data_IF_144383013594
#
_entry.id   IF_144383013594
#
_cell.length_a   1.000
_cell.length_b   1.000
_cell.length_c   1.000
_cell.angle_alpha   90.00
_cell.angle_beta   90.00
_cell.angle_gamma   90.00
#
_symmetry.space_group_name_H-M   'P 1'
#
loop_
_entity.id
_entity.type
_entity.pdbx_description
1 polymer ?
#
# COMPACT_ATOMS: atom_id res chain seq x y z
N UNK A 1 70.50 -5.46 -18.33
CA UNK A 1 69.87 -4.64 -17.53
C UNK A 1 68.44 -4.44 -17.69
N UNK A 2 67.33 -4.11 -17.15
CA UNK A 2 66.16 -3.92 -16.89
C UNK A 2 65.23 -3.84 -18.11
N UNK A 3 64.08 -4.67 -18.58
CA UNK A 3 62.72 -4.68 -17.74
C UNK A 3 61.80 -2.92 -18.39
N UNK A 4 60.85 -3.55 -19.40
CA UNK A 4 59.47 -2.87 -18.97
C UNK A 4 58.57 -3.58 -20.22
N UNK A 5 57.71 -4.51 -19.75
CA UNK A 5 56.69 -5.17 -20.38
C UNK A 5 55.22 -3.73 -20.30
N UNK A 6 54.30 -4.14 -21.48
CA UNK A 6 52.87 -3.92 -21.42
C UNK A 6 52.68 -2.50 -22.17
N UNK A 7 51.55 -2.59 -23.11
CA UNK A 7 50.10 -2.09 -23.21
C UNK A 7 49.88 -2.58 -24.06
N UNK A 8 48.68 -3.57 -23.96
CA UNK A 8 47.57 -4.49 -24.17
C UNK A 8 46.67 -3.41 -23.78
N UNK A 9 45.95 -2.74 -25.03
CA UNK A 9 44.15 -2.00 -24.58
C UNK A 9 43.41 -2.45 -24.28
N UNK A 10 43.57 -2.57 -22.74
CA UNK A 10 42.18 -2.86 -22.10
C UNK A 10 40.90 -2.08 -22.83
N UNK A 11 40.23 -2.86 -23.73
CA UNK A 11 39.15 -2.08 -23.71
C UNK A 11 37.79 -2.91 -23.02
N UNK A 12 37.94 -2.45 -21.57
CA UNK A 12 37.03 -2.61 -20.58
C UNK A 12 36.32 -2.33 -20.98
N UNK A 13 35.05 -3.05 -21.92
CA UNK A 13 33.88 -2.20 -21.87
C UNK A 13 32.73 -2.99 -20.37
N UNK A 14 32.31 -1.85 -20.03
CA UNK A 14 31.80 -2.11 -18.28
C UNK A 14 30.14 -2.76 -18.36
N UNK A 15 31.03 -4.18 -18.13
CA UNK A 15 29.75 -5.14 -17.86
C UNK A 15 29.21 -5.07 -17.04
N UNK A 16 28.16 -4.03 -16.05
CA UNK A 16 27.69 -3.97 -14.70
C UNK A 16 26.94 -5.40 -14.72
N UNK A 17 27.61 -6.70 -13.85
CA UNK A 17 27.43 -7.35 -13.62
C UNK A 17 26.42 -7.11 -12.70
N UNK A 18 25.26 -7.55 -12.97
CA UNK A 18 24.01 -7.78 -11.85
C UNK A 18 24.30 -8.62 -11.11
N UNK A 19 25.31 -8.61 -10.12
CA UNK A 19 24.71 -9.14 -8.52
C UNK A 19 23.46 -9.62 -8.44
N UNK A 20 23.09 -10.64 -8.05
CA UNK A 20 21.94 -11.15 -7.73
C UNK A 20 21.89 -12.34 -6.78
N UNK A 21 20.74 -12.39 -5.90
CA UNK A 21 20.80 -13.70 -5.07
C UNK A 21 20.14 -14.79 -5.21
N UNK A 22 20.56 -15.80 -5.26
CA UNK A 22 19.49 -16.91 -6.06
C UNK A 22 18.94 -18.04 -5.36
N UNK A 23 17.71 -17.83 -5.55
CA UNK A 23 16.77 -18.70 -4.11
C UNK A 23 16.08 -19.89 -4.89
N UNK A 24 16.74 -20.98 -4.01
CA UNK A 24 16.70 -22.44 -5.00
C UNK A 24 15.50 -22.81 -3.99
N UNK A 25 14.65 -23.46 -4.98
CA UNK A 25 12.93 -24.45 -4.44
C UNK A 25 13.00 -25.32 -4.35
N UNK A 26 12.28 -26.37 -3.10
CA UNK A 26 12.19 -27.60 -4.05
C UNK A 26 10.47 -27.87 -3.74
N UNK A 27 10.18 -29.02 -4.08
CA UNK A 27 9.01 -29.50 -4.18
C UNK A 27 7.80 -28.90 -3.09
N UNK A 28 8.28 -29.12 -1.77
CA UNK A 28 8.25 -28.94 -0.15
C UNK A 28 7.62 -27.10 -0.27
N UNK A 29 8.64 -26.48 -0.97
CA UNK A 29 8.71 -24.94 -0.67
C UNK A 29 7.72 -24.39 -1.63
N UNK A 30 7.17 -24.95 -2.38
CA UNK A 30 5.83 -24.82 -3.64
C UNK A 30 4.72 -24.94 -2.76
N UNK A 31 4.46 -26.20 -1.81
CA UNK A 31 3.62 -26.28 -1.06
C UNK A 31 3.41 -25.16 0.34
N UNK A 32 4.50 -24.99 0.40
CA UNK A 32 4.48 -23.79 1.83
C UNK A 32 4.67 -22.27 1.02
N UNK A 33 4.46 -22.16 -0.36
CA UNK A 33 4.38 -20.51 -0.22
C UNK A 33 3.31 -19.72 0.16
N UNK A 34 2.96 -18.57 0.57
CA UNK A 34 2.32 -17.70 1.12
C UNK A 34 1.64 -16.71 0.72
N UNK A 35 1.05 -15.72 0.49
CA UNK A 35 0.89 -14.54 0.20
C UNK A 35 0.17 -13.58 1.26
N UNK A 36 0.76 -12.69 1.45
CA UNK A 36 0.47 -11.89 2.48
C UNK A 36 -0.16 -10.64 2.16
N UNK A 37 -1.28 -9.69 2.72
CA UNK A 37 -1.39 -8.63 2.29
C UNK A 37 -0.59 -7.19 2.27
N UNK A 38 0.46 -7.34 3.11
CA UNK A 38 1.24 -6.13 3.95
C UNK A 38 2.00 -6.11 5.35
N UNK A 39 3.24 -5.55 5.62
CA UNK A 39 3.86 -5.75 6.44
C UNK A 39 3.26 -4.79 7.46
N UNK A 40 2.59 -4.22 7.08
CA UNK A 40 1.81 -2.99 8.11
C UNK A 40 2.39 -1.38 8.09
N UNK A 41 1.89 -0.19 8.46
CA UNK A 41 1.96 0.98 8.30
C UNK A 41 3.93 1.29 8.50
N UNK A 42 4.21 0.71 9.44
CA UNK A 42 5.55 0.47 9.80
C UNK A 42 6.72 0.60 8.83
N UNK A 43 6.87 -0.56 8.76
CA UNK A 43 7.21 -1.10 7.25
C UNK A 43 7.18 -0.19 5.86
N UNK A 44 5.76 0.21 5.90
CA UNK A 44 5.72 1.08 4.82
C UNK A 44 6.35 2.56 5.03
N UNK A 45 6.22 2.93 6.30
CA UNK A 45 6.99 4.69 6.73
C UNK A 45 8.34 4.38 6.36
N UNK A 46 8.92 3.15 7.21
CA UNK A 46 10.36 2.83 6.07
C UNK A 46 10.82 3.18 5.02
N UNK A 47 9.81 2.73 4.05
CA UNK A 47 10.35 2.70 2.54
C UNK A 47 9.47 3.70 1.86
N UNK A 48 8.74 4.72 2.27
CA UNK A 48 8.43 5.77 1.98
C UNK A 48 9.02 6.76 2.32
N UNK A 49 10.10 6.87 3.79
CA UNK A 49 11.05 7.60 3.40
C UNK A 49 12.16 7.95 2.44
N UNK A 50 12.35 6.58 1.68
CA UNK A 50 13.01 6.52 0.64
C UNK A 50 12.53 7.40 -0.35
N UNK A 51 11.34 6.74 -0.45
CA UNK A 51 10.23 7.65 -1.63
C UNK A 51 10.75 9.39 -1.26
N UNK A 52 10.09 9.81 -0.20
CA UNK A 52 10.03 11.24 0.19
C UNK A 52 11.27 11.87 0.07
N UNK A 53 12.57 11.22 -0.20
CA UNK A 53 14.08 11.44 -0.20
C UNK A 53 14.30 11.58 -1.75
N UNK A 54 13.98 10.66 -2.69
CA UNK A 54 14.04 10.74 -3.66
C UNK A 54 12.89 10.88 -4.70
N UNK A 55 13.13 11.49 -6.09
CA UNK A 55 12.20 12.22 -6.83
C UNK A 55 12.30 11.16 -7.59
N UNK A 56 11.68 9.99 -7.78
CA UNK A 56 12.38 8.89 -9.07
C UNK A 56 10.85 8.64 -9.30
N UNK A 57 9.80 8.67 -8.92
CA UNK A 57 8.52 8.10 -9.52
C UNK A 57 7.43 8.98 -9.18
N UNK A 58 6.34 9.24 -10.53
CA UNK A 58 5.48 9.48 -10.45
C UNK A 58 4.35 9.68 -9.84
N UNK A 59 4.04 8.31 -9.71
CA UNK A 59 3.25 7.55 -9.65
C UNK A 59 2.83 7.89 -7.29
N UNK A 60 4.01 8.75 -7.31
CA UNK A 60 3.98 9.21 -5.57
C UNK A 60 3.95 10.85 -5.44
N UNK A 61 3.70 11.40 -6.59
CA UNK A 61 3.75 12.80 -6.89
C UNK A 61 2.81 13.49 -6.16
N UNK A 62 1.63 13.06 -5.91
CA UNK A 62 0.51 13.31 -5.07
C UNK A 62 0.76 13.17 -3.95
N UNK A 63 1.17 12.50 -3.35
CA UNK A 63 1.28 11.84 -1.99
C UNK A 63 2.65 12.81 -1.29
N UNK A 64 3.84 12.97 -2.05
CA UNK A 64 5.26 13.66 -2.10
C UNK A 64 4.12 15.08 -1.80
N UNK A 65 3.54 15.86 -2.68
CA UNK A 65 2.96 17.07 -2.26
C UNK A 65 2.07 17.46 -1.08
N UNK A 66 1.68 16.42 -0.69
CA UNK A 66 0.34 16.48 0.23
C UNK A 66 1.65 16.25 1.76
N UNK A 67 2.21 15.52 1.56
CA UNK A 67 2.86 15.52 3.33
C UNK A 67 3.80 16.23 2.98
N UNK A 68 4.40 17.60 1.69
CA UNK A 68 5.12 18.74 2.04
C UNK A 68 4.97 19.56 2.52
N UNK A 69 3.36 20.04 1.69
CA UNK A 69 2.37 20.78 1.63
C UNK A 69 1.79 20.75 3.83
N UNK A 70 1.62 20.05 4.50
CA UNK A 70 1.00 19.57 5.36
C UNK A 70 1.90 19.48 6.79
N UNK A 71 2.97 18.85 5.99
CA UNK A 71 3.96 19.22 7.23
C UNK A 71 5.60 20.11 6.94
N UNK A 72 5.56 21.18 6.32
CA UNK A 72 6.39 21.73 5.90
C UNK A 72 7.35 22.13 6.86
N UNK A 73 7.14 22.40 8.04
CA UNK A 73 7.86 22.73 9.18
C UNK A 73 8.84 21.44 9.98
N UNK A 74 8.10 20.39 9.61
CA UNK A 74 8.49 18.68 9.90
C UNK A 74 9.00 18.47 8.71
N UNK A 75 9.72 19.07 7.71
CA UNK A 75 10.05 18.02 6.55
C UNK A 75 11.37 17.79 6.62
N UNK A 76 12.21 18.65 7.40
CA UNK A 76 13.44 19.06 7.86
C UNK A 76 14.18 17.62 8.13
N UNK A 77 13.51 17.53 9.53
CA UNK A 77 13.46 16.59 10.33
C UNK A 77 13.22 15.11 10.17
N UNK A 78 12.38 14.61 8.93
CA UNK A 78 12.08 13.77 8.16
C UNK A 78 12.94 13.56 7.21
N UNK A 79 13.51 14.22 6.71
CA UNK A 79 14.38 14.29 5.70
C UNK A 79 15.97 13.83 6.49
N UNK A 80 16.18 14.19 7.51
CA UNK A 80 17.64 14.18 8.73
C UNK A 80 17.11 12.39 8.92
N UNK A 81 15.81 12.17 9.30
CA UNK A 81 15.75 10.73 9.62
C UNK A 81 15.67 9.88 8.55
N UNK A 82 15.53 10.44 7.30
CA UNK A 82 15.48 9.07 6.32
C UNK A 82 17.32 8.96 5.80
N UNK A 83 17.94 10.24 5.70
CA UNK A 83 19.53 10.46 5.60
C UNK A 83 19.91 8.78 6.96
N UNK A 84 19.65 9.34 8.05
CA UNK A 84 19.81 8.43 9.32
C UNK A 84 19.86 7.30 8.75
N UNK A 85 18.56 6.57 8.34
CA UNK A 85 17.92 5.15 8.35
C UNK A 85 18.69 4.88 6.88
N UNK A 86 18.94 5.42 6.11
CA UNK A 86 19.79 5.30 3.96
C UNK A 86 21.24 4.74 4.79
N UNK A 87 21.87 5.43 5.98
CA UNK A 87 23.18 5.57 6.49
C UNK A 87 23.55 4.09 7.00
N UNK A 88 22.39 2.79 7.52
CA UNK A 88 22.53 1.72 8.30
C UNK A 88 22.01 0.82 7.17
N UNK A 89 22.33 -0.13 6.91
CA UNK A 89 21.32 -1.21 5.95
C UNK A 89 20.64 -1.96 6.36
N UNK A 90 20.72 -2.22 7.89
CA UNK A 90 20.32 -3.44 8.60
C UNK A 90 19.23 -2.91 9.43
N UNK A 91 18.78 -1.73 9.11
CA UNK A 91 17.99 -1.31 10.17
C UNK A 91 16.39 -1.99 10.56
N UNK A 92 15.84 -2.74 9.58
CA UNK A 92 14.86 -3.62 9.29
C UNK A 92 14.89 -4.54 9.36
N UNK A 93 14.63 -5.53 10.79
CA UNK A 93 14.08 -7.03 10.60
C UNK A 93 12.56 -7.27 10.76
N UNK A 94 12.66 -7.74 9.77
CA UNK A 94 11.28 -8.86 9.17
C UNK A 94 11.20 -10.15 9.57
N UNK A 95 10.13 -10.59 10.76
CA UNK A 95 10.51 -11.66 11.70
C UNK A 95 8.43 -12.28 11.05
N UNK A 96 8.44 -13.63 10.71
CA UNK A 96 7.47 -14.53 10.58
C UNK A 96 6.52 -14.60 11.79
N UNK A 97 5.85 -14.05 12.77
CA UNK A 97 5.65 -14.55 14.25
C UNK A 97 4.25 -15.95 14.46
N UNK A 98 3.63 -15.74 13.15
CA UNK A 98 2.59 -16.54 12.82
C UNK A 98 2.41 -16.70 11.26
N UNK A 99 1.65 -17.96 10.60
CA UNK A 99 1.65 -18.02 9.63
C UNK A 99 0.94 -17.09 8.56
N UNK A 100 0.49 -16.14 9.04
CA UNK A 100 -0.15 -14.95 8.37
C UNK A 100 0.13 -13.68 8.90
N UNK A 101 1.44 -13.42 10.09
CA UNK A 101 1.84 -12.14 10.76
C UNK A 101 3.18 -12.34 10.33
N UNK A 102 3.49 -11.19 10.20
CA UNK A 102 4.49 -10.62 9.62
C UNK A 102 5.07 -9.28 10.54
N UNK A 103 5.91 -9.63 11.85
CA UNK A 103 6.31 -7.94 12.35
C UNK A 103 7.33 -7.68 11.59
N UNK A 104 7.35 -6.53 11.92
CA UNK A 104 8.63 -4.99 11.25
C UNK A 104 9.21 -4.68 12.65
N UNK A 105 10.25 -4.81 12.68
CA UNK A 105 11.06 -4.31 14.09
C UNK A 105 12.36 -3.78 13.63
N UNK A 106 12.43 -2.40 13.95
CA UNK A 106 13.70 -1.67 13.58
C UNK A 106 14.95 -2.70 14.60
N UNK A 107 15.43 -3.01 13.85
CA UNK A 107 17.20 -3.99 14.23
C UNK A 107 18.35 -2.59 15.06
N UNK A 108 17.86 -3.23 16.30
CA UNK A 108 18.49 -2.21 17.24
C UNK A 108 20.43 -2.09 17.83
N UNK A 109 20.70 -3.70 17.37
CA UNK A 109 22.12 -3.95 16.77
C UNK A 109 23.31 -2.45 17.17
N UNK A 110 23.99 -2.65 17.78
CA UNK A 110 25.12 -1.24 17.69
C UNK A 110 24.50 0.27 18.03
N UNK A 111 23.26 0.68 18.16
CA UNK A 111 22.76 1.59 18.13
C UNK A 111 22.42 2.13 19.83
N UNK A 112 23.14 3.21 19.89
CA UNK A 112 22.73 3.85 21.52
C UNK A 112 21.53 3.89 21.64
N UNK A 113 21.01 3.89 22.74
CA UNK A 113 19.79 3.77 23.25
C UNK A 113 18.89 5.06 22.86
N UNK A 114 19.62 6.77 23.25
CA UNK A 114 18.88 7.60 22.89
C UNK A 114 19.00 7.63 21.41
N UNK A 115 19.95 6.95 21.07
CA UNK A 115 19.58 7.47 19.02
C UNK A 115 18.44 6.39 18.45
N UNK A 116 18.38 5.36 19.07
CA UNK A 116 17.07 4.27 19.06
C UNK A 116 15.83 4.96 19.35
N UNK A 117 15.63 5.75 20.23
CA UNK A 117 14.50 6.17 20.97
C UNK A 117 13.89 7.27 19.88
N UNK A 118 15.10 8.23 19.51
CA UNK A 118 15.31 9.47 18.56
C UNK A 118 14.15 9.11 17.36
N UNK A 119 14.89 7.59 16.23
CA UNK A 119 14.77 6.66 15.06
C UNK A 119 13.10 6.70 15.78
N UNK A 120 13.20 5.69 16.70
CA UNK A 120 11.50 4.75 16.95
C UNK A 120 10.54 6.33 16.73
N UNK A 121 10.97 7.40 17.86
CA UNK A 121 9.86 8.20 17.93
C UNK A 121 9.57 9.31 16.75
N UNK A 122 10.60 9.60 16.09
CA UNK A 122 10.39 10.01 14.81
C UNK A 122 9.70 9.35 13.68
N UNK A 123 10.45 7.99 13.77
CA UNK A 123 9.40 7.19 12.64
C UNK A 123 7.85 6.82 12.84
N UNK A 124 7.50 7.05 14.14
CA UNK A 124 6.08 6.81 14.43
C UNK A 124 5.59 8.15 14.15
N UNK A 125 6.25 9.32 14.54
CA UNK A 125 5.65 10.76 13.98
C UNK A 125 5.26 11.20 12.80
N UNK A 126 6.82 10.29 11.67
CA UNK A 126 6.34 10.29 10.58
C UNK A 126 5.23 9.01 9.63
N UNK A 127 5.07 8.23 10.16
CA UNK A 127 3.77 7.69 10.26
C UNK A 127 2.31 7.71 10.09
N UNK A 128 2.32 8.84 11.37
CA UNK A 128 1.44 8.98 11.70
C UNK A 128 0.93 10.51 10.85
N UNK A 129 1.65 11.01 10.15
CA UNK A 129 1.55 12.21 9.62
C UNK A 129 1.46 12.01 8.30
N UNK A 130 2.55 10.68 7.52
CA UNK A 130 2.39 10.54 5.91
C UNK A 130 1.72 9.34 5.29
N UNK A 131 1.70 8.25 6.35
CA UNK A 131 1.02 7.09 6.23
C UNK A 131 -0.32 6.75 6.69
N UNK A 132 -0.40 6.95 7.89
CA UNK A 132 -1.50 7.05 8.17
C UNK A 132 -3.45 7.54 7.70
N UNK A 133 -2.88 8.52 7.38
CA UNK A 133 -4.19 9.20 6.06
C UNK A 133 -4.79 8.61 5.18
N UNK A 134 -3.56 8.06 4.74
CA UNK A 134 -3.95 7.12 3.28
C UNK A 134 -4.39 5.71 3.41
N UNK A 135 -3.66 5.07 4.75
CA UNK A 135 -3.66 3.98 5.24
C UNK A 135 -5.02 2.87 4.45
N UNK A 136 -6.15 3.62 4.92
CA UNK A 136 -7.11 2.64 4.34
C UNK A 136 -6.90 2.08 2.90
N UNK A 137 -6.91 3.67 2.14
CA UNK A 137 -6.81 3.07 0.48
C UNK A 137 -5.65 2.20 0.24
N UNK A 138 -4.68 2.59 1.26
CA UNK A 138 -3.17 1.55 0.69
C UNK A 138 -3.54 0.18 1.23
N UNK A 139 -4.40 -0.02 2.26
CA UNK A 139 -4.49 -1.39 2.42
C UNK A 139 -5.37 -2.38 1.50
N UNK A 140 -6.58 -1.43 0.98
CA UNK A 140 -7.89 -2.02 -0.05
C UNK A 140 -6.64 -1.80 -0.99
N UNK A 141 -6.21 -1.18 -1.40
CA UNK A 141 -4.76 -1.93 -3.15
C UNK A 141 -4.36 -2.90 -3.01
N UNK A 142 -3.35 -2.97 -1.62
CA UNK A 142 -2.31 -3.95 -1.29
C UNK A 142 -3.38 -5.14 -0.95
N UNK A 143 -4.34 -5.23 -0.44
CA UNK A 143 -5.68 -6.28 -0.61
C UNK A 143 -5.51 -6.58 -2.01
N UNK A 144 -6.26 -5.67 -2.98
CA UNK A 144 -6.30 -5.95 -4.16
C UNK A 144 -4.76 -7.03 -5.61
N UNK A 145 -3.70 -6.12 -4.87
CA UNK A 145 -2.87 -6.70 -5.44
C UNK A 145 -2.29 -8.51 -5.10
N UNK A 146 -2.37 -8.59 -3.64
CA UNK A 146 -2.46 -10.05 -3.13
C UNK A 146 -3.83 -10.90 -4.00
N UNK A 147 -4.85 -10.39 -3.91
CA UNK A 147 -5.75 -11.28 -4.90
C UNK A 147 -5.48 -11.39 -6.12
N UNK A 148 -4.71 -10.26 -6.94
CA UNK A 148 -4.46 -10.34 -8.22
C UNK A 148 -3.20 -11.79 -8.54
N UNK A 149 -2.30 -11.32 -7.39
CA UNK A 149 -1.48 -12.42 -7.24
C UNK A 149 -1.49 -14.07 -7.34
N UNK A 150 -2.85 -13.72 -6.57
CA UNK A 150 -2.99 -15.46 -5.96
C UNK A 150 -4.01 -16.05 -7.14
N UNK A 151 -5.10 -15.03 -8.39
CA UNK A 151 -5.71 -15.50 -9.32
C UNK A 151 -4.21 -15.87 -10.71
N UNK A 152 -2.73 -15.41 -10.42
CA UNK A 152 -1.87 -15.80 -11.41
C UNK A 152 -1.11 -17.29 -10.86
N UNK A 153 -1.42 -17.22 -9.52
CA UNK A 153 -1.03 -18.83 -8.73
C UNK A 153 -1.61 -19.75 -9.02
N UNK A 154 -2.88 -19.75 -9.20
CA UNK A 154 -4.09 -20.40 -9.49
C UNK A 154 -3.98 -21.18 -11.39
N UNK A 155 -4.13 -19.81 -12.14
CA UNK A 155 -4.36 -20.42 -13.53
C UNK A 155 -2.58 -20.36 -14.01
N UNK A 156 -0.96 -20.01 -13.80
CA UNK A 156 -0.31 -20.82 -14.30
C UNK A 156 0.96 -20.49 -13.41
N UNK A 157 0.85 -20.88 -11.82
CA UNK A 157 1.47 -21.01 -11.12
C UNK A 157 2.60 -20.35 -10.22
N UNK A 158 3.67 -20.64 -9.96
CA UNK A 158 4.89 -19.39 -9.49
C UNK A 158 5.50 -18.91 -10.96
N UNK A 159 5.53 -19.54 -12.27
CA UNK A 159 6.17 -18.91 -13.46
C UNK A 159 4.90 -17.72 -13.40
N UNK A 160 3.77 -17.84 -13.04
CA UNK A 160 3.19 -16.37 -14.05
C UNK A 160 3.38 -15.24 -12.96
N UNK A 161 3.01 -16.03 -11.47
CA UNK A 161 3.45 -15.00 -10.34
C UNK A 161 4.71 -14.11 -10.12
N UNK A 162 5.88 -14.87 -10.53
CA UNK A 162 7.54 -14.52 -10.25
C UNK A 162 7.54 -13.89 -11.77
N UNK A 163 6.78 -14.05 -12.74
CA UNK A 163 6.78 -13.36 -14.23
C UNK A 163 5.91 -11.90 -14.31
N UNK A 164 4.91 -11.99 -13.39
CA UNK A 164 4.26 -10.38 -13.12
C UNK A 164 4.47 -9.57 -12.14
N UNK A 165 5.73 -9.76 -11.09
CA UNK A 165 5.54 -9.41 -10.22
C UNK A 165 7.19 -8.20 -10.23
N UNK A 166 7.91 -8.63 -11.08
CA UNK A 166 8.77 -7.82 -11.43
C UNK A 166 9.66 -8.18 -12.71
N UNK A 167 10.32 -7.10 -13.61
CA UNK A 167 10.68 -7.60 -14.58
C UNK A 167 12.02 -7.91 -14.56
N UNK A 168 12.70 -7.36 -12.97
CA UNK A 168 14.13 -7.71 -12.90
C UNK A 168 14.40 -8.67 -12.21
N UNK A 169 13.71 -9.40 -11.66
CA UNK A 169 13.16 -11.14 -11.16
C UNK A 169 13.44 -11.73 -12.27
N UNK A 170 13.93 -12.74 -12.05
CA UNK A 170 14.27 -14.12 -12.85
C UNK A 170 13.98 -15.27 -12.49
N UNK A 171 12.89 -15.85 -13.41
CA UNK A 171 12.24 -17.48 -12.65
C UNK A 171 13.01 -18.23 -13.90
N UNK A 172 14.02 -19.22 -13.50
CA UNK A 172 14.37 -20.25 -13.63
C UNK A 172 14.14 -21.60 -12.90
N UNK A 173 13.13 -22.67 -13.19
CA UNK A 173 12.63 -23.18 -12.31
C UNK A 173 13.51 -24.32 -11.74
N UNK A 174 14.18 -24.88 -10.33
CA UNK A 174 13.12 -24.47 -9.52
C UNK A 174 14.24 -22.99 -8.94
N UNK A 175 14.93 -22.44 -9.63
CA UNK A 175 15.53 -21.08 -9.01
C UNK A 175 15.17 -20.02 -9.61
N UNK A 176 15.03 -18.68 -8.36
CA UNK A 176 14.34 -17.56 -8.37
C UNK A 176 16.05 -16.40 -8.14
N UNK A 177 16.00 -15.84 -9.50
CA UNK A 177 16.77 -14.72 -9.28
C UNK A 177 16.52 -13.96 -8.69
N UNK A 178 17.02 -13.37 -7.82
CA UNK A 178 16.20 -11.54 -7.33
C UNK A 178 17.93 -10.99 -7.48
N UNK A 179 17.44 -9.37 -7.72
CA UNK A 179 18.49 -8.42 -7.79
C UNK A 179 18.79 -7.98 -6.06
N UNK A 180 20.02 -8.36 -5.81
CA UNK A 180 20.83 -7.83 -4.53
C UNK A 180 22.03 -7.02 -4.47
N UNK A 181 22.56 -6.15 -3.44
CA UNK A 181 23.51 -5.97 -3.47
C UNK A 181 24.55 -6.57 -3.15
N UNK A 182 23.97 -7.87 -2.53
CA UNK A 182 25.30 -8.67 -2.64
C UNK A 182 24.71 -10.14 -3.03
N UNK A 183 26.05 -10.83 -3.52
CA UNK A 183 25.64 -12.07 -4.15
C UNK A 183 25.82 -12.65 -3.06
N UNK A 184 24.97 -14.32 -3.92
CA UNK A 184 24.56 -15.30 -2.94
C UNK A 184 23.83 -16.41 -2.83
N UNK A 185 24.01 -17.36 -2.47
CA UNK A 185 22.80 -18.24 -2.94
C UNK A 185 21.65 -18.52 -1.27
N UNK A 186 20.18 -18.65 -1.28
CA UNK A 186 19.25 -18.82 -0.45
C UNK A 186 18.79 -19.91 -0.38
N UNK A 187 18.97 -21.45 -0.12
CA UNK A 187 17.95 -22.96 -0.27
C UNK A 187 17.07 -22.48 0.80
N UNK A 188 15.43 -22.82 0.62
CA UNK A 188 14.48 -22.54 1.40
C UNK A 188 14.57 -23.92 2.03
N UNK A 189 14.73 -25.19 1.62
CA UNK A 189 14.99 -26.18 2.15
C UNK A 189 13.68 -27.15 2.71
N UNK A 190 12.68 -26.61 2.20
CA UNK A 190 11.15 -26.97 2.98
C UNK A 190 10.13 -25.77 3.49
N UNK A 191 11.06 -24.74 4.00
CA UNK A 191 10.14 -23.79 4.79
C UNK A 191 9.64 -23.13 3.83
N UNK A 192 9.35 -23.19 2.27
CA UNK A 192 8.39 -22.02 1.75
C UNK A 192 9.07 -20.40 1.64
N UNK A 193 8.35 -19.97 1.05
CA UNK A 193 8.69 -18.54 1.23
C UNK A 193 6.91 -18.13 1.24
N UNK A 194 7.56 -16.23 1.87
CA UNK A 194 6.33 -15.48 2.32
C UNK A 194 6.47 -14.22 1.46
N UNK A 195 5.52 -13.70 0.02
CA UNK A 195 5.45 -12.77 -0.68
C UNK A 195 4.49 -11.70 -0.29
N UNK A 196 5.41 -10.27 -0.30
CA UNK A 196 4.38 -9.52 0.26
C UNK A 196 4.84 -8.45 -0.75
N UNK A 197 3.35 -7.63 -0.86
CA UNK A 197 3.18 -6.52 -1.89
C UNK A 197 3.71 -5.17 -0.83
N UNK A 198 4.51 -4.54 -1.13
CA UNK A 198 4.65 -3.21 -0.45
C UNK A 198 4.23 -2.12 -1.52
N UNK A 199 3.52 -0.94 -1.30
CA UNK A 199 3.27 0.21 -1.85
C UNK A 199 4.33 0.69 -1.89
N UNK A 200 5.21 1.41 -1.24
CA UNK A 200 5.80 2.44 -0.97
C UNK A 200 7.66 1.81 -1.15
N UNK A 201 7.61 0.54 -1.29
CA UNK A 201 8.51 -0.12 -2.26
C UNK A 201 9.27 0.49 -3.30
N UNK A 202 10.07 1.19 -3.32
CA UNK A 202 10.83 1.23 -4.88
C UNK A 202 12.28 0.62 -5.27
N UNK A 203 12.11 0.61 -6.53
CA UNK A 203 13.30 -0.56 -7.16
C UNK A 203 13.16 -1.64 -7.02
N UNK A 204 14.00 -2.53 -6.73
CA UNK A 204 14.07 -4.08 -6.63
C UNK A 204 13.10 -4.41 -5.24
N UNK A 205 12.83 -5.96 -6.10
CA UNK A 205 12.49 -6.58 -4.58
C UNK A 205 13.26 -6.62 -3.34
N UNK A 206 13.16 -6.88 -2.18
CA UNK A 206 13.91 -7.19 -1.07
C UNK A 206 13.76 -8.46 -0.43
N UNK A 207 14.95 -9.41 -0.30
CA UNK A 207 14.46 -11.09 0.45
C UNK A 207 15.09 -10.52 1.98
N UNK A 208 14.09 -10.34 2.80
CA UNK A 208 14.24 -10.61 4.23
C UNK A 208 14.51 -12.28 5.06
N UNK A 209 15.95 -12.51 5.59
CA UNK A 209 16.05 -13.43 5.79
C UNK A 209 15.75 -13.29 7.68
N UNK A 210 15.54 -14.79 8.06
CA UNK A 210 15.58 -14.90 9.27
C UNK A 210 16.56 -15.19 9.99
N UNK A 211 17.59 -14.31 10.62
CA UNK A 211 18.64 -14.90 10.96
C UNK A 211 18.74 -15.63 12.56
N UNK A 212 17.63 -15.78 13.11
CA UNK A 212 17.62 -16.23 14.57
C UNK A 212 17.04 -17.37 14.25
N UNK A 213 15.86 -17.43 13.37
CA UNK A 213 15.31 -19.09 13.04
C UNK A 213 15.28 -19.19 11.66
N UNK A 214 16.72 -19.75 11.29
CA UNK A 214 16.82 -20.45 9.60
C UNK A 214 15.45 -20.97 8.94
N UNK A 215 15.03 -21.65 9.65
CA UNK A 215 13.58 -22.80 9.52
C UNK A 215 12.40 -22.17 9.03
N UNK A 216 12.40 -20.48 9.09
CA UNK A 216 11.29 -19.62 8.80
C UNK A 216 11.38 -19.45 7.65
N UNK A 217 10.38 -19.22 6.80
CA UNK A 217 10.19 -18.93 5.43
C UNK A 217 10.78 -17.71 5.36
N UNK A 218 11.28 -17.18 4.75
CA UNK A 218 12.14 -15.68 4.27
C UNK A 218 10.88 -14.74 3.67
N UNK A 219 11.44 -13.35 4.00
CA UNK A 219 9.94 -12.67 3.32
C UNK A 219 10.57 -12.16 2.12
N UNK A 220 10.06 -11.82 0.64
CA UNK A 220 10.38 -11.08 -0.50
C UNK A 220 9.07 -10.09 -0.40
N UNK A 221 9.36 -9.31 -0.24
CA UNK A 221 9.17 -7.74 -0.26
C UNK A 221 9.07 -7.25 -1.94
N UNK A 222 7.68 -7.24 -2.22
CA UNK A 222 8.11 -6.59 -3.78
C UNK A 222 7.49 -5.28 -4.33
N UNK A 223 7.56 -4.41 -4.96
CA UNK A 223 6.72 -3.23 -5.29
C UNK A 223 5.99 -3.18 -5.54
N UNK A 224 4.49 -3.08 -5.50
CA UNK A 224 3.32 -3.11 -5.67
C UNK A 224 2.72 -1.50 -6.14
N UNK A 225 3.77 -1.24 -7.22
CA UNK A 225 3.68 0.36 -7.85
C UNK A 225 2.16 0.14 -8.65
N UNK A 226 1.58 1.89 -8.08
CA UNK A 226 -0.01 1.82 -8.57
C UNK A 226 0.31 2.45 -9.88
N UNK A 227 -0.33 2.19 -10.93
CA UNK A 227 -0.51 3.24 -12.11
C UNK A 227 -0.88 4.50 -12.15
N UNK A 228 -0.81 5.48 -12.93
CA UNK A 228 -1.07 6.36 -12.97
C UNK A 228 -2.48 6.96 -12.12
N UNK A 229 -3.32 6.08 -12.73
CA UNK A 229 -4.98 6.25 -12.48
C UNK A 229 -5.10 5.33 -11.01
N UNK A 230 -4.80 4.88 -10.51
CA UNK A 230 -4.88 4.17 -9.17
C UNK A 230 -4.02 4.98 -8.41
N UNK A 231 -2.99 5.70 -8.71
CA UNK A 231 -2.15 6.97 -7.87
C UNK A 231 -2.65 7.83 -7.62
N UNK A 232 -3.73 8.29 -8.41
CA UNK A 232 -4.60 9.81 -8.28
C UNK A 232 -5.74 9.48 -7.61
N UNK A 233 -6.13 7.99 -7.63
CA UNK A 233 -7.11 7.69 -6.49
C UNK A 233 -6.86 7.57 -5.15
N UNK A 234 -5.47 6.59 -5.50
CA UNK A 234 -4.74 6.95 -3.59
C UNK A 234 -4.46 8.44 -3.13
N UNK A 235 -4.28 8.73 -3.71
CA UNK A 235 -3.36 10.41 -2.39
C UNK A 235 -4.73 11.92 -2.84
N UNK A 236 -5.45 11.31 -4.13
CA UNK A 236 -6.65 12.50 -3.90
C UNK A 236 -7.22 12.30 -3.06
N UNK A 237 -7.52 13.19 -1.87
CA UNK A 237 -8.27 13.71 -0.90
C UNK A 237 -9.34 14.66 -1.67
N UNK A 238 -10.17 13.99 -2.76
CA UNK A 238 -11.72 14.68 -2.75
C UNK A 238 -12.39 14.66 -1.29
N UNK A 239 -12.76 15.47 -1.17
CA UNK A 239 -13.98 15.35 0.04
C UNK A 239 -14.89 14.61 -0.77
N UNK A 240 -15.52 13.37 -0.04
CA UNK A 240 -16.74 13.24 -0.65
C UNK A 240 -18.00 13.64 -1.78
N UNK A 241 -17.98 14.73 -0.73
CA UNK A 241 -18.90 16.08 -1.52
C UNK A 241 -18.21 16.12 -2.94
N UNK A 242 -17.34 16.08 -3.68
CA UNK A 242 -16.98 16.49 -4.55
C UNK A 242 -16.34 15.50 -5.54
N UNK A 243 -16.84 13.88 -5.02
CA UNK A 243 -16.58 13.20 -5.96
C UNK A 243 -18.18 12.34 -6.34
N UNK A 244 -18.75 12.71 -4.99
CA UNK A 244 -20.13 12.10 -5.16
C UNK A 244 -21.18 13.06 -6.24
N UNK A 245 -20.82 14.36 -5.89
CA UNK A 245 -21.24 15.11 -7.21
C UNK A 245 -20.67 14.79 -8.49
N UNK A 246 -19.85 14.31 -8.43
CA UNK A 246 -19.32 14.13 -9.99
C UNK A 246 -20.02 12.67 -10.61
N UNK A 247 -20.34 12.21 -9.47
CA UNK A 247 -20.90 10.70 -9.79
C UNK A 247 -22.41 10.91 -10.31
N UNK A 248 -23.18 11.55 -9.01
CA UNK A 248 -24.62 11.09 -8.89
C UNK A 248 -25.33 12.91 -9.59
N UNK A 249 -23.97 14.01 -9.93
CA UNK A 249 -24.85 15.06 -9.91
C UNK A 249 -24.72 16.07 -8.93
N UNK A 250 -24.48 17.36 -8.89
CA UNK A 250 -24.51 18.41 -7.56
C UNK A 250 -25.59 18.13 -6.58
N UNK A 251 -26.87 18.63 -7.15
CA UNK A 251 -27.97 18.48 -6.67
C UNK A 251 -28.67 17.35 -5.92
N UNK A 252 -27.91 15.70 -6.12
CA UNK A 252 -28.35 14.23 -6.05
C UNK A 252 -27.83 14.12 -4.71
N UNK A 253 -26.37 14.73 -5.11
CA UNK A 253 -25.23 14.47 -4.08
C UNK A 253 -25.44 15.51 -2.59
N UNK A 254 -25.59 16.98 -3.04
CA UNK A 254 -26.60 18.03 -1.82
C UNK A 254 -28.36 17.48 -1.31
N UNK A 255 -28.73 16.23 -1.56
CA UNK A 255 -29.99 15.86 -1.86
C UNK A 255 -29.37 14.55 -0.53
N UNK A 256 -28.74 13.36 -0.97
CA UNK A 256 -28.08 12.75 0.14
C UNK A 256 -26.97 13.07 0.88
N UNK A 257 -26.76 13.69 0.97
CA UNK A 257 -25.63 14.70 2.33
C UNK A 257 -26.73 15.05 3.29
N UNK A 258 -28.08 15.81 3.07
CA UNK A 258 -28.78 16.53 3.68
C UNK A 258 -29.67 15.42 4.37
N UNK A 259 -29.42 14.32 3.95
CA UNK A 259 -30.20 12.91 4.48
C UNK A 259 -29.15 12.07 5.83
N UNK A 260 -27.62 12.90 6.13
CA UNK A 260 -27.48 12.65 7.06
C UNK A 260 -28.11 12.43 8.11
N UNK A 261 -29.11 13.80 8.58
CA UNK A 261 -30.81 13.25 9.59
C UNK A 261 -31.23 13.11 8.61
N UNK A 262 -32.78 12.76 9.09
CA UNK A 262 -33.88 11.91 8.59
C UNK A 262 -34.34 13.42 8.52
N UNK A 263 -35.06 13.43 6.84
CA UNK A 263 -36.23 14.74 6.56
C UNK A 263 -36.99 14.64 5.88
N UNK A 264 -38.04 15.42 5.70
CA UNK A 264 -39.05 15.57 5.05
C UNK A 264 -38.62 16.34 3.61
N UNK A 265 -39.72 16.16 2.47
CA UNK A 265 -39.42 16.30 1.03
C UNK A 265 -39.38 17.99 1.36
N UNK A 266 -40.21 18.39 2.36
CA UNK A 266 -40.14 19.96 2.46
C UNK A 266 -38.83 20.27 3.10
N UNK A 267 -38.58 19.85 4.30
CA UNK A 267 -37.47 19.94 4.90
C UNK A 267 -36.16 19.80 3.93
N UNK A 268 -35.76 18.78 2.78
CA UNK A 268 -34.83 18.54 1.92
C UNK A 268 -34.84 19.59 0.63
N UNK A 269 -35.96 20.28 0.77
CA UNK A 269 -36.08 21.49 -0.31
C UNK A 269 -35.77 22.88 0.31
N UNK A 270 -35.41 22.90 1.25
CA UNK A 270 -35.99 23.83 2.02
C UNK A 270 -33.73 24.23 2.25
N UNK A 271 -33.65 22.74 2.78
CA UNK A 271 -32.29 22.54 3.21
C UNK A 271 -31.03 22.66 1.67
N UNK A 272 -31.29 22.17 1.15
CA UNK A 272 -30.71 22.01 -0.72
C UNK A 272 -30.96 23.32 -1.44
N UNK A 273 -31.89 24.09 -0.94
CA UNK A 273 -32.42 25.17 -2.09
C UNK A 273 -32.89 25.31 -2.90
N UNK A 274 -33.71 23.97 -3.00
CA UNK A 274 -34.20 23.36 -4.16
C UNK A 274 -36.08 23.64 -3.96
N UNK A 275 -36.73 23.57 -5.45
CA UNK A 275 -38.55 23.82 -5.22
C UNK A 275 -38.65 21.82 -4.56
N UNK A 276 -39.68 22.27 -3.88
CA UNK A 276 -40.64 20.69 -3.14
C UNK A 276 -40.45 19.64 -4.51
N UNK A 277 -41.15 19.85 -5.66
CA UNK A 277 -41.18 19.48 -6.86
C UNK A 277 -39.82 18.43 -6.90
N UNK A 278 -38.75 19.54 -7.34
CA UNK A 278 -37.56 19.06 -7.60
C UNK A 278 -36.71 18.03 -6.59
N UNK A 279 -36.99 18.11 -5.18
CA UNK A 279 -36.88 17.47 -4.17
C UNK A 279 -37.35 16.28 -3.94
N UNK A 280 -39.03 16.44 -4.37
CA UNK A 280 -39.68 15.15 -4.74
C UNK A 280 -38.92 14.39 -5.22
N UNK A 281 -39.02 14.39 -6.65
CA UNK A 281 -38.03 13.59 -7.90
C UNK A 281 -36.82 13.41 -7.77
N UNK A 282 -35.95 13.94 -6.96
CA UNK A 282 -34.59 13.56 -6.93
C UNK A 282 -34.37 12.23 -5.33
N UNK A 283 -35.58 12.87 -4.45
CA UNK A 283 -35.80 11.49 -3.38
C UNK A 283 -36.51 10.44 -4.19
N UNK A 284 -37.08 10.52 -5.29
CA UNK A 284 -37.53 9.31 -5.84
C UNK A 284 -36.17 8.55 -6.54
N UNK A 285 -35.49 9.15 -7.34
CA UNK A 285 -34.33 8.55 -8.13
C UNK A 285 -33.92 7.65 -7.18
N UNK A 286 -33.34 8.67 -5.52
CA UNK A 286 -32.42 8.15 -5.07
C UNK A 286 -32.94 6.83 -3.74
N UNK A 287 -34.58 6.78 -4.29
CA UNK A 287 -35.26 5.46 -3.59
C UNK A 287 -35.07 4.62 -4.32
N UNK A 288 -35.26 4.75 -5.80
CA UNK A 288 -35.63 3.64 -6.51
C UNK A 288 -33.57 2.96 -6.95
N UNK A 289 -33.33 3.74 -6.45
CA UNK A 289 -31.61 2.97 -6.82
C UNK A 289 -31.34 2.84 -5.37
N UNK A 290 -32.04 2.09 -4.07
CA UNK A 290 -31.68 2.12 -3.04
C UNK A 290 -31.04 2.83 -1.65
N UNK A 291 -30.64 3.91 -2.10
CA UNK A 291 -29.65 4.84 -1.19
C UNK A 291 -30.80 5.73 -0.22
N UNK A 292 -31.78 5.56 -0.55
CA UNK A 292 -32.20 5.95 0.87
C UNK A 292 -34.02 5.27 0.40
N UNK A 293 -34.39 5.32 2.20
CA UNK A 293 -35.74 4.89 2.54
C UNK A 293 -36.92 5.69 2.95
N UNK A 294 -38.24 5.61 2.61
CA UNK A 294 -39.33 6.84 2.64
C UNK A 294 -40.50 6.10 3.20
N UNK A 295 -40.39 6.55 4.77
CA UNK A 295 -41.79 6.56 5.17
C UNK A 295 -42.68 7.28 5.68
N UNK A 296 -43.97 6.94 5.19
CA UNK A 296 -45.40 7.93 4.82
C UNK A 296 -45.74 7.54 6.05
N UNK A 297 -46.37 9.26 6.54
CA UNK A 297 -46.75 9.31 7.98
C UNK A 297 -48.17 9.89 7.63
N UNK A 298 -49.32 10.05 8.06
CA UNK A 298 -50.50 10.85 7.58
C UNK A 298 -50.37 11.83 6.73
N UNK A 299 -49.59 13.06 7.28
CA UNK A 299 -49.09 14.41 6.90
C UNK A 299 -47.82 14.48 5.93
N UNK A 300 -47.09 13.59 6.09
CA UNK A 300 -45.59 13.88 5.42
C UNK A 300 -44.70 12.35 5.13
N UNK A 301 -43.90 12.78 4.02
CA UNK A 301 -43.06 11.50 4.30
C UNK A 301 -41.87 12.04 4.11
N UNK A 302 -41.21 11.10 5.04
CA UNK A 302 -39.71 11.05 5.86
C UNK A 302 -38.71 10.14 5.03
N UNK A 303 -37.89 10.42 4.94
CA UNK A 303 -36.77 9.93 4.06
C UNK A 303 -35.47 9.80 4.69
N UNK A 304 -35.16 8.80 4.94
CA UNK A 304 -33.70 8.28 5.47
C UNK A 304 -32.74 7.28 4.81
N UNK A 305 -31.56 8.02 5.52
CA UNK A 305 -30.51 6.69 4.22
C UNK A 305 -30.50 5.59 4.78
N UNK A 306 -30.53 5.14 3.45
CA UNK A 306 -30.39 3.60 3.49
C UNK A 306 -29.29 2.94 4.26
N UNK A 307 -28.35 1.78 4.71
CA UNK A 307 -26.73 1.35 4.86
C UNK A 307 -26.15 1.69 3.03
N UNK A 308 -26.40 1.33 2.14
CA UNK A 308 -26.37 2.11 0.88
C UNK A 308 -25.49 3.16 1.03
N UNK A 309 -26.88 4.11 1.36
CA UNK A 309 -26.90 5.55 1.27
C UNK A 309 -25.54 5.82 2.07
N UNK A 310 -25.80 5.59 3.37
CA UNK A 310 -24.59 6.03 4.26
C UNK A 310 -23.48 5.65 3.59
N UNK A 311 -23.05 4.37 3.12
CA UNK A 311 -21.50 4.22 2.59
C UNK A 311 -21.31 5.15 1.43
N UNK A 312 -21.95 5.27 0.79
CA UNK A 312 -22.51 6.23 -0.55
C UNK A 312 -21.73 7.78 -0.16
N UNK A 313 -22.86 7.81 0.63
CA UNK A 313 -22.17 9.80 1.33
C UNK A 313 -21.13 10.02 1.87
N UNK A 314 -20.51 8.64 3.22
CA UNK A 314 -19.63 9.21 3.42
C UNK A 314 -17.87 7.82 2.85
N UNK A 315 -18.33 7.69 1.65
CA UNK A 315 -17.10 7.05 0.70
C UNK A 315 -15.92 6.11 1.50
N UNK A 316 -16.90 5.14 2.29
CA UNK A 316 -16.28 4.73 2.92
C UNK A 316 -16.55 2.74 2.63
N UNK A 317 -15.93 2.35 2.88
CA UNK A 317 -15.36 0.35 2.70
C UNK A 317 -16.51 -0.13 3.75
N UNK A 318 -16.95 -1.24 3.17
CA UNK A 318 -17.98 -2.05 4.07
C UNK A 318 -16.74 -2.74 5.34
N UNK A 319 -17.20 -2.35 6.51
CA UNK A 319 -16.42 -3.49 7.65
C UNK A 319 -17.36 -4.69 7.70
N UNK A 320 -16.94 -5.40 7.15
CA UNK A 320 -16.97 -7.22 6.92
C UNK A 320 -16.76 -7.31 8.82
N UNK A 321 -17.83 -7.14 9.24
CA UNK A 321 -18.01 -7.60 10.35
C UNK A 321 -19.95 -8.10 10.51
N UNK A 322 -20.31 -9.09 10.10
CA UNK A 322 -21.64 -9.53 10.43
C UNK A 322 -21.01 -10.88 10.20
N UNK A 323 -20.88 -11.62 10.92
CA UNK A 323 -20.83 -13.01 11.76
C UNK A 323 -21.22 -12.73 13.30
N UNK A 324 -22.06 -13.25 13.39
CA UNK A 324 -23.03 -13.21 14.82
C UNK A 324 -22.44 -14.16 15.96
N UNK A 325 -22.30 -13.62 17.17
CA UNK A 325 -21.95 -14.83 18.23
C UNK A 325 -22.91 -16.21 18.13
#
# INVERSE_FOLDING_TARGET
>A
MLRHAQRGQHSRANERRTHGLQIHFTFDDVANFRLLKTLGPTAESLFALEVLRHNANDAYAGWRRGVRSEYIRRLPHFLNLAESLASSPDLVSLRVTAPDTVKTELSTEGIPAPRLRHLTCGLREFQEAAIRPYWPRALSYLESERESCGRLMFTGGLHQVFGALNRKMRWRPPVLTVPSRHSGEVRLSGSGIVLVPSLFLSGSPRLFLNEEEPEKPPVLVYPAVPNPLVATALWTFAPPEQSLASLVGSTRSAVLQALAESRTTTELAHHVGISAGSASQHATVLRNAGLISTTRTRTSAIHTLTPLGIALSMGFHWPKHAEAA
#
